data_IF_076614236569
#
_entry.id   IF_076614236569
#
_cell.length_a   1.000
_cell.length_b   1.000
_cell.length_c   1.000
_cell.angle_alpha   90.00
_cell.angle_beta   90.00
_cell.angle_gamma   90.00
#
_symmetry.space_group_name_H-M   'P 1'
#
loop_
_entity.id
_entity.type
_entity.pdbx_description
1 polymer ?
#
# COMPACT_ATOMS: atom_id res chain seq x y z
N UNK A 1 4.90 -8.42 14.10
CA UNK A 1 4.03 -7.53 14.22
C UNK A 1 3.23 -7.26 12.89
N UNK A 2 3.46 -6.79 11.99
CA UNK A 2 3.27 -6.58 10.54
C UNK A 2 2.54 -8.05 10.08
N UNK A 3 3.38 -9.05 9.66
CA UNK A 3 2.69 -10.04 9.55
C UNK A 3 1.73 -10.28 10.01
N UNK A 4 1.25 -10.37 11.35
CA UNK A 4 0.33 -11.22 12.10
C UNK A 4 -1.14 -9.61 12.01
N UNK A 5 -0.89 -8.36 11.66
CA UNK A 5 -2.04 -7.89 11.35
C UNK A 5 -2.89 -8.47 9.75
N UNK A 6 -1.18 -8.35 8.75
CA UNK A 6 -1.58 -8.44 7.67
C UNK A 6 -2.62 -9.71 7.69
N UNK A 7 -2.42 -10.58 7.91
CA UNK A 7 -3.00 -12.45 8.50
C UNK A 7 -4.30 -12.03 9.21
N UNK A 8 -4.93 -11.03 9.87
CA UNK A 8 -5.91 -10.65 10.64
C UNK A 8 -7.05 -9.70 9.63
N UNK A 9 -6.02 -8.66 8.90
CA UNK A 9 -7.21 -8.05 8.28
C UNK A 9 -7.22 -8.43 6.75
N UNK A 10 -7.02 -9.19 5.93
CA UNK A 10 -7.45 -9.87 4.88
C UNK A 10 -7.09 -11.21 4.63
N UNK A 11 -8.25 -12.15 4.80
CA UNK A 11 -8.36 -13.77 4.77
C UNK A 11 -8.06 -13.79 2.99
N UNK A 12 -6.71 -14.70 2.32
CA UNK A 12 -6.51 -14.81 1.19
C UNK A 12 -5.32 -13.98 1.03
N UNK A 13 -4.64 -13.02 1.61
CA UNK A 13 -3.51 -11.98 1.04
C UNK A 13 -2.04 -12.43 1.66
N UNK A 14 -1.41 -12.96 0.78
CA UNK A 14 0.04 -13.80 0.78
C UNK A 14 1.43 -12.72 0.79
N UNK A 15 2.00 -11.72 1.73
CA UNK A 15 2.71 -11.06 0.99
C UNK A 15 3.50 -11.49 1.09
N UNK A 16 4.80 -11.05 -0.34
CA UNK A 16 5.79 -11.74 -1.29
C UNK A 16 6.95 -10.50 -0.37
N UNK A 17 6.51 -9.00 -0.60
CA UNK A 17 7.19 -7.91 -0.59
C UNK A 17 6.25 -6.87 0.51
N UNK A 18 7.02 -6.23 1.72
CA UNK A 18 6.88 -5.74 2.85
C UNK A 18 7.34 -4.38 2.79
N UNK A 19 7.00 -3.74 2.79
CA UNK A 19 7.46 -2.17 2.95
C UNK A 19 6.65 -1.27 4.53
N UNK A 20 7.68 -0.84 5.50
CA UNK A 20 6.94 -0.50 6.38
C UNK A 20 7.41 1.14 6.40
N UNK A 21 6.76 2.04 6.83
CA UNK A 21 7.13 3.84 6.62
C UNK A 21 7.92 3.30 7.61
N UNK A 22 8.58 4.60 7.96
CA UNK A 22 9.89 4.78 8.64
C UNK A 22 9.24 4.91 10.41
N UNK A 23 8.09 6.22 10.13
CA UNK A 23 7.44 6.86 11.48
C UNK A 23 6.65 5.05 12.07
N UNK A 24 6.65 4.22 11.30
CA UNK A 24 5.76 2.90 11.93
C UNK A 24 4.21 2.72 11.73
N UNK A 25 3.59 4.01 11.11
CA UNK A 25 2.25 4.22 11.07
C UNK A 25 1.60 3.71 10.16
N UNK A 26 2.03 2.88 9.12
CA UNK A 26 1.94 2.80 7.40
C UNK A 26 2.75 1.38 7.21
N UNK A 27 2.12 0.78 5.78
CA UNK A 27 2.60 -0.44 5.52
C UNK A 27 2.28 -0.51 4.26
N UNK A 28 2.75 -0.92 3.23
CA UNK A 28 2.80 -1.59 1.72
C UNK A 28 3.08 -2.77 1.62
N UNK A 29 2.44 -3.25 1.26
CA UNK A 29 2.59 -5.02 1.27
C UNK A 29 2.17 -5.30 -0.33
N UNK A 30 2.51 -6.55 -1.19
CA UNK A 30 2.84 -6.82 -2.18
C UNK A 30 2.79 -8.21 -2.41
N UNK A 31 1.62 -8.96 -2.82
CA UNK A 31 2.02 -10.72 -3.34
C UNK A 31 2.19 -11.02 -4.16
N UNK A 32 2.10 -12.17 -4.47
CA UNK A 32 2.91 -12.94 -5.57
C UNK A 32 2.06 -12.19 -7.19
N UNK A 33 0.67 -12.48 -6.60
CA UNK A 33 -0.08 -11.95 -8.14
C UNK A 33 0.23 -10.27 -8.44
N UNK A 34 1.07 -10.03 -8.18
CA UNK A 34 0.75 -8.37 -7.98
C UNK A 34 -0.04 -7.54 -6.95
N UNK A 35 -0.62 -7.91 -6.61
CA UNK A 35 -1.62 -6.93 -5.94
C UNK A 35 -1.03 -6.31 -4.42
N UNK A 36 -1.32 -4.52 -4.70
CA UNK A 36 -0.97 -4.17 -3.45
C UNK A 36 -1.65 -4.18 -2.22
N UNK A 37 -1.60 -3.67 -1.10
CA UNK A 37 -2.31 -3.73 0.06
C UNK A 37 -1.72 -2.47 0.99
N UNK A 38 -2.60 -1.42 0.57
CA UNK A 38 -1.88 -0.60 1.68
C UNK A 38 -2.38 -0.31 2.98
N UNK A 39 -1.71 -0.58 4.31
CA UNK A 39 -2.62 -0.29 5.54
C UNK A 39 -2.13 0.83 6.52
N UNK A 40 -2.78 1.54 6.80
CA UNK A 40 -2.42 2.60 7.83
C UNK A 40 -3.11 2.16 9.54
N UNK A 41 -1.93 3.25 10.25
CA UNK A 41 -2.48 3.13 11.70
C UNK A 41 -4.23 4.53 11.63
N UNK A 42 -4.87 4.00 12.25
CA UNK A 42 -6.26 4.70 12.20
C UNK A 42 -6.79 4.82 13.67
N UNK A 43 -6.31 5.76 14.46
CA UNK A 43 -6.42 5.26 16.07
C UNK A 43 -5.31 3.85 16.68
N UNK A 44 -6.34 3.25 17.52
CA UNK A 44 -5.71 1.83 18.02
C UNK A 44 -5.56 0.81 16.83
N UNK A 45 -6.86 0.81 16.04
CA UNK A 45 -6.82 0.13 14.64
C UNK A 45 -6.01 0.05 13.60
N UNK A 46 -5.50 -0.84 12.83
CA UNK A 46 -5.21 -0.93 11.53
C UNK A 46 -6.08 -1.37 10.81
N UNK A 47 -6.02 -0.39 9.42
CA UNK A 47 -7.22 -0.80 8.18
C UNK A 47 -6.10 -0.78 6.91
N UNK A 48 -6.60 -1.82 6.60
CA UNK A 48 -6.02 -2.26 5.00
C UNK A 48 -7.03 -2.29 3.85
N UNK A 49 -6.88 -1.62 3.25
CA UNK A 49 -7.39 -1.67 1.52
C UNK A 49 -6.22 -2.10 0.49
N UNK A 50 -6.92 -2.91 -0.29
CA UNK A 50 -6.26 -3.46 -1.36
C UNK A 50 -6.42 -2.08 -2.30
N UNK A 51 -5.10 -2.03 -3.40
CA UNK A 51 -5.01 -1.27 -4.11
C UNK A 51 -4.93 -1.58 -5.80
N UNK A 52 -6.44 -0.64 -6.32
CA UNK A 52 -6.29 -1.30 -7.90
C UNK A 52 -6.44 0.43 -8.59
N UNK A 53 -6.76 -0.13 -9.73
CA UNK A 53 -6.26 0.84 -10.94
C UNK A 53 -7.25 2.38 -10.98
N UNK A 54 -8.15 2.47 -9.82
CA UNK A 54 -8.05 4.05 -9.25
C UNK A 54 -7.18 4.70 -8.59
N UNK A 55 -6.53 4.01 -7.88
CA UNK A 55 -5.50 4.30 -6.83
C UNK A 55 -4.33 5.61 -7.22
N UNK A 56 -4.11 6.33 -6.84
CA UNK A 56 -2.93 7.64 -7.17
C UNK A 56 -1.81 7.53 -6.37
N UNK A 57 -0.56 7.20 -6.89
CA UNK A 57 1.09 6.83 -6.44
C UNK A 57 1.71 8.23 -7.27
N UNK A 58 1.77 8.83 -5.97
CA UNK A 58 3.23 9.89 -6.11
C UNK A 58 4.18 9.66 -5.45
N UNK A 59 5.23 9.62 -5.68
CA UNK A 59 6.98 9.38 -5.51
C UNK A 59 7.32 11.04 -5.47
N UNK A 60 7.58 11.74 -4.02
CA UNK A 60 8.55 12.59 -3.71
C UNK A 60 9.29 12.16 -2.75
N UNK A 61 10.85 11.85 -3.74
CA UNK A 61 12.36 11.59 -2.85
C UNK A 61 12.08 10.37 -2.38
N UNK A 62 12.40 10.35 -1.38
CA UNK A 62 11.78 8.93 -0.24
C UNK A 62 10.31 8.90 0.84
N UNK A 63 9.73 9.61 0.36
CA UNK A 63 8.33 9.84 0.59
C UNK A 63 7.90 9.45 -1.04
N UNK A 64 6.69 8.36 -0.55
CA UNK A 64 5.07 7.63 -1.71
C UNK A 64 4.28 7.88 -1.02
N UNK A 65 3.17 9.46 -1.64
CA UNK A 65 2.10 9.13 -1.24
C UNK A 65 1.08 8.40 -2.36
N UNK A 66 -0.03 7.34 -1.43
CA UNK A 66 -0.72 6.97 -1.89
C UNK A 66 -2.19 6.99 -1.73
N UNK A 67 -3.08 7.49 -2.98
CA UNK A 67 -3.92 8.01 -2.81
C UNK A 67 -5.37 6.81 -3.18
N UNK A 68 -6.36 6.57 -2.70
CA UNK A 68 -6.86 5.68 -2.51
C UNK A 68 -8.38 5.76 -3.61
N UNK A 69 -8.08 6.75 -4.49
CA UNK A 69 -9.21 7.63 -4.66
C UNK A 69 -10.83 8.31 -4.10
N UNK A 70 -10.98 6.84 -3.04
CA UNK A 70 -12.14 7.70 -1.94
C UNK A 70 -11.84 8.65 -1.11
N UNK A 71 -12.62 9.83 -1.15
CA UNK A 71 -12.68 11.15 -0.38
C UNK A 71 -12.72 10.69 0.79
N UNK A 72 -13.21 9.69 1.73
CA UNK A 72 -13.34 9.63 3.10
C UNK A 72 -11.96 8.25 3.66
N UNK A 73 -11.55 7.91 2.55
CA UNK A 73 -9.96 7.42 3.17
C UNK A 73 -9.04 7.86 3.16
N UNK A 74 -8.84 8.96 1.90
CA UNK A 74 -8.00 10.11 2.01
C UNK A 74 -7.11 9.36 1.24
N UNK A 75 -5.45 10.13 0.94
CA UNK A 75 -3.98 9.79 0.85
C UNK A 75 -3.52 9.90 1.99
N UNK A 76 -2.19 8.42 1.79
CA UNK A 76 -1.58 8.13 2.78
C UNK A 76 0.00 8.70 2.19
N UNK A 77 0.78 9.00 2.87
CA UNK A 77 2.40 9.46 2.68
C UNK A 77 2.80 8.70 3.79
N UNK A 78 3.54 7.71 2.76
CA UNK A 78 4.69 7.14 3.85
C UNK A 78 6.17 7.27 3.32
N UNK A 79 7.15 7.08 4.37
CA UNK A 79 8.73 7.68 4.14
C UNK A 79 9.49 5.68 4.25
N UNK A 80 9.55 5.90 2.63
CA UNK A 80 10.04 4.40 2.48
C UNK A 80 11.22 4.32 2.11
N UNK A 81 11.86 5.53 2.27
CA UNK A 81 13.97 6.01 1.88
C UNK A 81 14.04 5.36 0.56
N UNK A 82 14.81 4.99 0.49
CA UNK A 82 15.77 4.49 -1.11
C UNK A 82 14.72 3.58 -1.53
N UNK A 83 13.76 2.69 -1.10
CA UNK A 83 12.59 2.01 -1.80
C UNK A 83 11.53 2.71 -2.35
N UNK A 84 11.46 3.53 -1.83
CA UNK A 84 10.16 4.31 -2.30
C UNK A 84 9.79 4.32 -3.64
N UNK A 85 11.04 4.45 -4.67
CA UNK A 85 11.10 4.49 -6.26
C UNK A 85 10.36 3.00 -6.60
N UNK A 86 11.27 2.33 -5.79
CA UNK A 86 10.58 0.55 -6.26
C UNK A 86 8.97 0.54 -5.82
N UNK A 87 8.74 0.93 -5.01
CA UNK A 87 7.06 0.62 -4.82
C UNK A 87 6.47 1.48 -5.67
N UNK A 88 7.07 3.02 -6.10
CA UNK A 88 6.07 3.70 -7.24
C UNK A 88 5.83 3.24 -7.93
N UNK A 89 7.24 2.80 -8.72
CA UNK A 89 7.01 1.87 -9.92
C UNK A 89 5.87 0.55 -10.10
N UNK A 90 6.12 0.08 -9.24
CA UNK A 90 5.14 -1.37 -9.08
C UNK A 90 3.61 -0.50 -8.76
N UNK A 91 3.20 0.54 -8.18
CA UNK A 91 1.89 0.74 -8.13
C UNK A 91 1.31 1.80 -9.80
N UNK A 92 2.26 2.52 -10.44
CA UNK A 92 1.80 2.72 -11.41
C UNK A 92 1.76 1.59 -12.63
N UNK A 93 2.26 0.76 -12.29
CA UNK A 93 1.67 -0.51 -13.68
C UNK A 93 0.19 -0.96 -13.11
N UNK A 94 -0.60 -0.95 -11.83
CA UNK A 94 -1.49 -0.91 -11.75
C UNK A 94 -2.56 0.40 -12.01
N UNK A 95 -2.39 1.27 -12.46
CA UNK A 95 -2.83 2.33 -13.43
C UNK A 95 -3.31 2.19 -15.15
N UNK A 96 -2.23 1.46 -15.25
CA UNK A 96 -2.25 0.99 -16.73
C UNK A 96 -2.69 0.01 -16.56
N UNK A 97 -3.80 -1.04 -16.41
CA UNK A 97 -4.95 -2.07 -16.68
C UNK A 97 -4.73 -3.35 -16.11
N UNK A 98 -5.53 -3.78 -15.49
CA UNK A 98 -7.11 -4.21 -16.34
C UNK A 98 -7.93 -4.22 -14.92
N UNK A 99 -9.37 -4.43 -15.59
CA UNK A 99 -10.36 -4.47 -14.73
C UNK A 99 -10.59 -6.16 -15.01
N UNK A 100 -11.03 -6.43 -13.33
CA UNK A 100 -10.63 -7.51 -13.22
C UNK A 100 -11.81 -8.59 -13.61
N UNK A 101 -12.10 -9.22 -14.74
CA UNK A 101 -12.85 -9.85 -15.26
C UNK A 101 -13.39 -11.14 -14.16
#
# INVERSE_FOLDING_TARGET
>A
QAREIAREALCGFEPVEIAIDKAGIAALMRDADGRHLLVRRHGVQWVGRLLDHHNEARLDQNFLTVGTGEKTFGSVTLNLGAQASHWAAGLRHLNVGRPYA
#
